data_IF_017392664301
#
_entry.id   IF_017392664301
#
_cell.length_a   1.000
_cell.length_b   1.000
_cell.length_c   1.000
_cell.angle_alpha   90.00
_cell.angle_beta   90.00
_cell.angle_gamma   90.00
#
_symmetry.space_group_name_H-M   'P 1'
#
loop_
_entity.id
_entity.type
_entity.pdbx_description
1 polymer ?
#
# COMPACT_ATOMS: atom_id res chain seq x y z
N UNK A 1 -34.67 10.36 18.88
CA UNK A 1 -33.57 10.05 18.15
C UNK A 1 -32.11 10.00 18.83
N UNK A 2 -31.34 9.52 20.13
CA UNK A 2 -29.90 9.53 20.43
C UNK A 2 -28.99 9.02 19.17
N UNK A 3 -28.12 10.49 19.25
CA UNK A 3 -27.33 10.07 18.54
C UNK A 3 -25.96 9.24 19.23
N UNK A 4 -26.05 7.60 19.09
CA UNK A 4 -25.26 6.89 19.42
C UNK A 4 -23.58 7.58 19.11
N UNK A 5 -23.35 7.72 19.62
CA UNK A 5 -22.02 8.74 19.70
C UNK A 5 -21.24 7.32 19.53
N UNK A 6 -21.00 6.19 18.37
CA UNK A 6 -19.85 5.22 17.91
C UNK A 6 -18.42 5.90 19.00
N UNK A 7 -18.33 5.75 20.02
CA UNK A 7 -16.69 5.91 20.93
C UNK A 7 -16.35 5.31 20.00
N UNK A 8 -15.64 5.29 19.07
CA UNK A 8 -14.44 4.16 18.44
C UNK A 8 -13.64 3.91 18.86
N UNK A 9 -13.03 3.02 19.81
CA UNK A 9 -12.50 2.86 19.95
C UNK A 9 -10.93 2.56 18.89
N UNK A 10 -9.87 3.40 19.10
CA UNK A 10 -8.89 2.90 18.39
C UNK A 10 -9.03 1.74 17.86
N UNK A 11 -8.65 1.34 16.54
CA UNK A 11 -8.39 0.04 16.48
C UNK A 11 -7.27 -0.65 16.64
N UNK A 12 -7.38 -1.82 17.16
CA UNK A 12 -6.36 -2.75 17.63
C UNK A 12 -5.21 -2.43 16.84
N UNK A 13 -5.13 -2.64 15.52
CA UNK A 13 -4.16 -2.10 14.68
C UNK A 13 -3.31 -0.74 14.35
N UNK A 14 -4.51 0.45 14.84
CA UNK A 14 -3.77 1.79 14.85
C UNK A 14 -2.95 1.79 16.46
N UNK A 15 -3.51 1.38 17.54
CA UNK A 15 -2.80 1.21 18.84
C UNK A 15 -1.64 0.74 18.41
N UNK A 16 -1.24 -0.65 17.67
CA UNK A 16 0.24 -1.64 17.55
C UNK A 16 0.90 -0.63 16.91
N UNK A 17 0.24 0.20 15.61
CA UNK A 17 1.20 0.85 14.91
C UNK A 17 1.69 2.08 15.39
N UNK A 18 1.15 2.99 16.36
CA UNK A 18 1.61 3.96 16.90
C UNK A 18 2.77 3.25 17.58
N UNK A 19 2.25 2.20 18.27
CA UNK A 19 3.26 1.45 20.09
C UNK A 19 4.51 1.09 19.10
N UNK A 20 4.55 0.40 17.72
CA UNK A 20 5.90 0.02 17.20
C UNK A 20 6.67 1.05 16.86
N UNK A 21 5.66 1.92 15.95
CA UNK A 21 6.81 3.23 15.42
C UNK A 21 7.52 4.11 16.47
N UNK A 22 6.55 4.26 17.47
CA UNK A 22 7.75 4.65 18.76
C UNK A 22 8.89 4.28 19.20
N UNK A 23 8.53 2.47 19.45
CA UNK A 23 9.64 1.91 19.76
C UNK A 23 10.51 1.80 19.28
N UNK A 24 10.12 1.76 17.40
CA UNK A 24 11.39 1.20 16.36
C UNK A 24 12.21 3.23 16.40
N UNK A 25 11.44 3.63 16.21
CA UNK A 25 11.98 5.46 16.43
C UNK A 25 12.82 5.56 17.48
N UNK A 26 12.62 5.23 18.90
CA UNK A 26 13.03 5.23 19.89
C UNK A 26 14.41 4.47 20.53
N UNK A 27 14.53 3.32 19.80
CA UNK A 27 15.43 2.58 19.66
C UNK A 27 16.53 2.83 18.87
N UNK A 28 15.79 3.20 17.43
CA UNK A 28 16.82 3.85 16.59
C UNK A 28 17.53 5.01 17.28
N UNK A 29 16.65 5.96 17.83
CA UNK A 29 17.65 7.01 18.32
C UNK A 29 18.44 6.60 19.07
N UNK A 30 18.12 5.92 20.66
CA UNK A 30 18.99 5.88 21.45
C UNK A 30 19.86 5.08 20.46
N UNK A 31 20.08 3.94 19.98
CA UNK A 31 21.26 3.10 19.38
C UNK A 31 22.32 4.23 18.91
N UNK A 32 22.03 5.24 17.47
CA UNK A 32 22.67 5.98 17.49
C UNK A 32 23.22 7.46 18.52
N UNK A 33 22.86 7.43 19.77
CA UNK A 33 23.19 8.43 20.57
C UNK A 33 24.34 7.43 21.45
N UNK A 34 24.15 6.24 21.78
CA UNK A 34 24.75 5.30 21.94
C UNK A 34 26.15 4.59 21.50
N UNK A 35 26.44 4.66 20.33
CA UNK A 35 27.22 3.85 19.15
C UNK A 35 27.52 4.78 18.37
N UNK A 36 29.38 4.22 18.14
CA UNK A 36 30.32 4.69 17.16
C UNK A 36 30.60 3.81 16.16
N UNK A 37 30.05 2.40 16.48
CA UNK A 37 30.65 0.73 16.21
C UNK A 37 30.25 0.63 14.16
N UNK A 38 30.85 1.62 13.74
CA UNK A 38 31.07 1.63 12.11
C UNK A 38 29.94 2.64 11.45
N UNK A 39 30.30 2.42 10.06
CA UNK A 39 29.22 2.80 9.47
C UNK A 39 27.65 1.72 9.22
N UNK A 40 28.01 0.52 9.02
CA UNK A 40 26.93 -0.15 9.36
C UNK A 40 26.01 -0.43 10.45
N UNK A 41 26.27 -0.39 11.25
CA UNK A 41 25.53 0.61 12.88
C UNK A 41 25.13 1.36 12.98
N UNK A 42 25.57 2.37 12.16
CA UNK A 42 24.72 4.00 12.06
C UNK A 42 23.81 3.69 11.03
N UNK A 43 23.63 3.16 10.10
CA UNK A 43 23.12 2.70 8.55
C UNK A 43 21.97 1.97 8.94
N UNK A 44 22.04 1.66 9.88
CA UNK A 44 21.10 0.39 10.41
C UNK A 44 19.99 1.33 11.31
N UNK A 45 20.47 1.72 12.34
CA UNK A 45 19.67 2.86 13.38
C UNK A 45 19.26 3.77 12.22
N UNK A 46 19.91 4.71 11.39
CA UNK A 46 18.89 5.17 10.44
C UNK A 46 18.22 4.91 9.85
N UNK A 47 18.18 3.38 9.38
CA UNK A 47 17.03 3.24 8.37
C UNK A 47 15.79 2.80 9.62
N UNK A 48 16.50 1.89 10.51
CA UNK A 48 15.12 1.85 11.95
C UNK A 48 14.28 2.83 12.04
N UNK A 49 15.41 4.21 12.99
CA UNK A 49 14.60 5.66 13.28
C UNK A 49 13.54 6.21 11.92
N UNK A 50 14.17 6.07 11.10
CA UNK A 50 13.17 6.85 9.49
C UNK A 50 12.13 5.87 9.33
N UNK A 51 12.44 4.15 9.39
CA UNK A 51 10.96 2.96 9.26
C UNK A 51 10.30 3.43 10.60
N UNK A 52 10.73 3.90 11.49
CA UNK A 52 9.69 4.43 12.35
C UNK A 52 8.81 5.48 12.66
N UNK A 53 9.62 6.42 12.21
CA UNK A 53 9.44 8.04 11.51
C UNK A 53 8.16 7.79 10.82
N UNK A 54 8.26 7.01 9.94
CA UNK A 54 7.35 6.32 8.60
C UNK A 54 5.98 5.96 8.58
N UNK A 55 6.36 4.95 9.95
CA UNK A 55 5.55 3.89 10.73
C UNK A 55 4.60 4.82 11.08
N UNK A 56 4.75 5.67 12.01
CA UNK A 56 4.25 6.92 12.62
C UNK A 56 3.25 7.96 11.59
N UNK A 57 3.74 8.25 10.60
CA UNK A 57 3.79 9.32 9.60
C UNK A 57 2.11 8.72 8.40
N UNK A 58 2.66 7.18 8.37
CA UNK A 58 0.90 6.91 7.98
C UNK A 58 -0.05 7.12 8.06
N UNK A 59 -0.59 7.93 9.23
CA UNK A 59 -1.98 8.21 9.47
C UNK A 59 -1.89 9.45 8.51
N UNK A 60 -1.23 9.90 8.15
CA UNK A 60 -1.61 11.44 7.36
C UNK A 60 -0.79 10.87 5.60
N UNK A 61 0.08 10.07 5.37
CA UNK A 61 0.15 9.41 4.28
C UNK A 61 -0.85 8.09 3.85
N UNK A 62 -1.44 8.59 2.25
CA UNK A 62 -2.19 7.57 2.19
C UNK A 62 -1.23 6.65 1.07
N UNK A 63 -0.52 5.59 1.25
CA UNK A 63 0.14 5.02 0.41
C UNK A 63 -0.67 4.48 -0.74
N UNK A 64 -0.35 4.31 -2.07
CA UNK A 64 -0.99 3.84 -3.51
C UNK A 64 -0.98 2.52 -3.10
N UNK A 65 -0.93 1.68 -3.72
CA UNK A 65 -1.04 0.39 -4.44
C UNK A 65 0.62 -0.31 -5.05
N UNK A 66 1.03 0.66 -5.62
CA UNK A 66 2.44 0.70 -6.16
C UNK A 66 3.58 1.06 -4.90
N UNK A 67 3.16 1.60 -4.07
CA UNK A 67 3.94 1.83 -2.85
C UNK A 67 4.39 0.51 -1.72
N UNK A 68 3.15 0.23 -1.77
CA UNK A 68 2.93 -0.70 -1.19
C UNK A 68 3.57 -2.29 -1.59
N UNK A 69 3.63 -2.15 -2.92
CA UNK A 69 4.27 -3.38 -3.49
C UNK A 69 5.68 -3.23 -2.94
N UNK A 70 6.19 -1.94 -4.01
CA UNK A 70 7.58 -1.50 -3.99
C UNK A 70 7.76 -2.03 -2.40
N UNK A 71 7.35 -1.39 -1.70
CA UNK A 71 7.99 -1.62 -0.26
C UNK A 71 7.90 -3.23 0.40
N UNK A 72 7.00 -3.97 0.11
CA UNK A 72 7.10 -5.31 -0.22
C UNK A 72 8.15 -6.11 -0.61
N UNK A 73 8.05 -5.94 -2.11
CA UNK A 73 9.32 -6.31 -2.88
C UNK A 73 10.76 -6.03 -1.84
N UNK A 74 10.73 -4.92 -1.50
CA UNK A 74 11.78 -4.70 -0.68
C UNK A 74 12.31 -5.43 0.49
N UNK A 75 11.29 -4.99 1.22
CA UNK A 75 10.93 -6.03 2.39
C UNK A 75 11.43 -7.39 2.06
N UNK A 76 10.91 -8.37 1.05
CA UNK A 76 11.04 -9.71 1.15
C UNK A 76 12.28 -9.97 0.32
N UNK A 77 12.76 -9.47 -0.89
CA UNK A 77 13.85 -9.36 -1.50
C UNK A 77 15.45 -9.11 -0.46
N UNK A 78 15.40 -8.01 0.26
CA UNK A 78 16.29 -7.59 1.30
C UNK A 78 17.38 -9.02 2.27
N UNK A 79 16.67 -9.12 2.55
CA UNK A 79 17.30 -10.09 3.21
C UNK A 79 17.67 -11.69 2.29
N UNK A 80 17.50 -11.89 0.90
CA UNK A 80 18.11 -12.32 0.00
C UNK A 80 19.66 -11.83 -0.51
N UNK A 81 19.44 -10.37 -0.16
CA UNK A 81 21.22 -10.04 -0.37
C UNK A 81 21.71 -9.96 0.88
N UNK A 82 21.41 -10.59 1.87
CA UNK A 82 22.16 -10.54 3.01
C UNK A 82 22.87 -12.09 3.21
N UNK A 83 22.13 -12.76 2.27
CA UNK A 83 22.75 -14.70 1.61
C UNK A 83 24.13 -14.76 0.95
N UNK A 84 24.52 -13.43 0.40
CA UNK A 84 25.42 -13.29 -0.48
C UNK A 84 26.87 -13.59 0.83
N UNK A 85 27.04 -14.04 0.99
CA UNK A 85 28.50 -13.94 2.22
C UNK A 85 29.27 -14.47 1.60
N UNK A 86 30.02 -12.81 1.56
CA UNK A 86 31.67 -12.83 1.08
C UNK A 86 32.37 -13.01 2.70
N UNK A 87 32.80 -14.51 2.45
CA UNK A 87 33.67 -15.31 3.17
C UNK A 87 34.76 -14.22 3.34
N UNK A 88 35.49 -13.49 4.19
CA UNK A 88 36.68 -12.67 4.06
C UNK A 88 37.21 -14.05 4.39
N UNK A 89 37.51 -14.67 4.12
CA UNK A 89 38.89 -16.09 4.80
C UNK A 89 39.98 -15.50 4.49
N UNK A 90 40.66 -14.56 5.70
CA UNK A 90 41.56 -14.26 6.36
C UNK A 90 41.97 -14.10 7.65
N UNK A 91 42.90 -15.30 8.02
CA UNK A 91 43.39 -15.25 9.04
C UNK A 91 43.38 -15.34 10.99
N UNK A 92 42.17 -15.52 11.41
CA UNK A 92 41.60 -15.53 12.57
C UNK A 92 40.79 -16.57 12.43
N UNK A 93 41.27 -17.74 12.48
CA UNK A 93 40.28 -19.23 12.35
C UNK A 93 39.34 -18.88 13.97
N UNK A 94 39.99 -18.33 14.93
CA UNK A 94 38.95 -18.68 16.33
C UNK A 94 38.01 -17.76 16.45
N UNK A 95 37.10 -16.51 15.78
CA UNK A 95 36.69 -15.64 15.75
C UNK A 95 36.40 -14.72 14.33
N UNK A 96 35.26 -15.83 13.75
CA UNK A 96 34.78 -15.09 12.21
C UNK A 96 34.13 -13.85 12.52
N UNK A 97 35.21 -12.41 12.38
CA UNK A 97 33.75 -11.60 12.13
C UNK A 97 33.47 -11.49 11.22
N UNK A 98 32.21 -11.51 11.33
CA UNK A 98 30.99 -11.51 10.61
C UNK A 98 30.96 -9.86 10.13
N UNK A 99 31.66 -9.79 8.83
CA UNK A 99 31.61 -8.15 8.67
C UNK A 99 30.54 -8.28 7.26
N UNK A 100 29.48 -8.02 6.98
CA UNK A 100 28.61 -7.83 6.22
C UNK A 100 27.65 -7.12 6.34
N UNK A 101 27.01 -6.50 5.51
CA UNK A 101 25.68 -5.53 5.15
C UNK A 101 24.09 -6.33 5.24
N UNK A 102 23.19 -6.09 6.60
CA UNK A 102 23.56 -5.78 7.80
C UNK A 102 23.82 -6.48 8.96
N UNK A 103 23.33 -7.74 8.62
CA UNK A 103 24.04 -8.83 9.30
C UNK A 103 24.22 -10.01 8.93
N UNK A 104 25.38 -10.93 8.43
CA UNK A 104 24.92 -12.21 7.58
C UNK A 104 24.79 -13.38 8.60
N UNK A 105 23.25 -13.61 8.76
CA UNK A 105 22.86 -14.20 9.55
C UNK A 105 23.20 -15.87 9.58
N UNK A 106 23.75 -16.18 8.46
CA UNK A 106 24.06 -17.77 7.71
C UNK A 106 25.65 -17.89 7.58
N UNK A 107 26.03 -18.57 8.39
CA UNK A 107 27.16 -18.61 8.82
C UNK A 107 27.67 -20.21 8.30
N UNK A 108 29.13 -20.12 7.88
CA UNK A 108 29.14 -21.98 7.12
C UNK A 108 30.52 -21.99 7.97
N UNK A 109 30.89 -21.36 8.99
CA UNK A 109 32.10 -22.03 10.06
C UNK A 109 31.34 -23.23 10.49
N UNK A 110 32.02 -24.60 10.54
CA UNK A 110 31.26 -25.84 11.03
C UNK A 110 30.31 -26.38 10.83
N UNK A 111 29.69 -25.50 9.83
CA UNK A 111 28.00 -26.17 9.22
C UNK A 111 27.03 -24.74 9.03
N UNK A 112 26.09 -24.85 8.38
CA UNK A 112 25.11 -23.72 8.17
C UNK A 112 24.44 -23.78 9.88
N UNK A 113 24.78 -22.49 10.13
CA UNK A 113 24.27 -22.14 11.40
C UNK A 113 23.41 -20.56 11.13
N UNK A 114 22.03 -20.75 11.13
CA UNK A 114 21.36 -19.58 11.20
C UNK A 114 21.07 -19.32 12.55
N UNK A 115 21.57 -17.94 12.92
CA UNK A 115 21.62 -17.26 14.24
C UNK A 115 20.02 -16.35 14.04
N UNK A 116 19.11 -17.59 14.89
CA UNK A 116 17.99 -16.29 14.75
C UNK A 116 18.10 -14.46 15.48
N UNK A 117 18.69 -14.68 16.22
CA UNK A 117 18.66 -12.99 16.50
C UNK A 117 19.07 -11.88 15.43
N UNK A 118 20.18 -12.46 14.78
CA UNK A 118 20.86 -11.89 13.44
C UNK A 118 19.45 -11.70 12.64
N UNK A 119 19.32 -12.94 11.90
CA UNK A 119 17.76 -12.97 11.23
C UNK A 119 17.05 -11.94 11.68
N UNK A 120 16.60 -11.89 13.01
CA UNK A 120 15.58 -11.64 13.89
C UNK A 120 15.98 -9.54 13.30
N UNK A 121 17.02 -9.34 13.21
CA UNK A 121 17.75 -7.94 13.15
C UNK A 121 17.49 -7.72 11.46
N UNK A 122 17.61 -8.41 11.00
CA UNK A 122 18.09 -8.30 9.18
C UNK A 122 16.63 -7.91 9.02
N UNK A 123 15.79 -8.95 9.06
CA UNK A 123 14.08 -8.82 9.31
C UNK A 123 13.56 -7.33 9.21
N UNK A 124 13.92 -7.10 10.70
CA UNK A 124 13.54 -5.72 11.42
C UNK A 124 13.74 -4.70 9.96
N UNK A 125 15.28 -4.43 10.22
CA UNK A 125 15.68 -3.62 8.84
C UNK A 125 15.39 -3.40 7.38
N UNK A 126 15.05 -4.55 6.63
CA UNK A 126 14.76 -4.60 5.35
C UNK A 126 13.08 -4.54 5.72
N UNK A 127 12.59 -4.72 6.69
CA UNK A 127 11.14 -3.92 7.02
C UNK A 127 11.26 -2.31 7.01
N UNK A 128 12.08 -1.75 7.39
CA UNK A 128 11.72 -0.63 7.88
C UNK A 128 12.00 0.02 6.26
N UNK A 129 13.35 -0.66 5.77
CA UNK A 129 13.97 0.17 5.00
C UNK A 129 12.40 0.24 3.48
N UNK A 130 12.10 -0.75 3.75
CA UNK A 130 10.55 -1.22 2.81
C UNK A 130 9.48 -0.05 3.02
N UNK A 131 9.57 0.50 4.17
CA UNK A 131 8.77 1.67 4.81
C UNK A 131 9.57 2.66 4.36
N UNK A 132 10.73 2.65 4.54
CA UNK A 132 11.44 3.92 3.85
C UNK A 132 11.18 4.57 2.51
N UNK A 133 11.09 3.36 1.44
CA UNK A 133 10.61 3.59 0.41
C UNK A 133 9.37 3.84 -0.22
N UNK A 134 8.51 3.92 0.71
CA UNK A 134 7.16 4.63 0.40
C UNK A 134 7.33 6.25 0.23
N UNK A 135 7.96 6.99 1.07
CA UNK A 135 8.61 7.89 0.65
C UNK A 135 9.07 9.01 -0.54
N UNK A 136 9.76 8.39 -1.35
CA UNK A 136 10.51 8.71 -2.40
C UNK A 136 9.03 8.29 -3.50
N UNK A 137 8.77 7.12 -3.06
CA UNK A 137 7.44 6.37 -4.25
C UNK A 137 6.87 7.26 -4.57
N UNK A 138 6.18 8.06 -3.06
CA UNK A 138 5.16 8.95 -2.74
C UNK A 138 5.86 10.38 -3.54
N UNK A 139 6.63 10.66 -3.38
CA UNK A 139 7.00 12.05 -4.20
C UNK A 139 7.34 11.94 -5.41
N UNK A 140 7.46 10.68 -6.15
CA UNK A 140 7.88 10.26 -7.67
C UNK A 140 6.08 10.72 -8.21
N UNK A 141 4.86 10.00 -7.46
CA UNK A 141 3.84 10.34 -7.43
C UNK A 141 3.26 11.23 -7.56
N UNK A 142 3.75 12.42 -6.92
CA UNK A 142 3.60 13.76 -6.52
C UNK A 142 4.41 14.31 -7.87
N UNK A 143 5.92 14.29 -8.02
CA UNK A 143 5.69 15.07 -8.89
C UNK A 143 6.00 14.69 -10.66
N UNK A 144 5.69 13.05 -10.79
CA UNK A 144 4.64 12.94 -11.70
C UNK A 144 3.47 12.56 -11.46
N UNK A 145 2.78 14.07 -12.14
CA UNK A 145 1.01 13.88 -11.97
C UNK A 145 1.02 13.38 -13.32
N UNK A 146 1.47 12.36 -13.13
CA UNK A 146 0.94 11.14 -14.63
C UNK A 146 -0.28 11.78 -15.45
N UNK A 147 -0.05 12.17 -16.52
CA UNK A 147 -1.34 12.85 -17.24
C UNK A 147 -2.58 11.68 -17.31
N UNK A 148 -3.09 11.59 -16.56
CA UNK A 148 -4.46 11.23 -16.41
C UNK A 148 -5.28 12.80 -16.85
N UNK A 149 -4.72 13.39 -18.15
CA UNK A 149 -5.67 13.70 -18.83
C UNK A 149 -6.64 12.38 -18.65
N UNK A 150 -7.72 12.34 -17.80
CA UNK A 150 -9.31 11.64 -17.84
C UNK A 150 -8.91 11.40 -19.79
N UNK A 151 -8.80 9.76 -19.73
CA UNK A 151 -9.08 9.60 -20.97
C UNK A 151 -10.70 9.72 -21.31
N UNK A 152 -11.09 10.34 -22.17
CA UNK A 152 -12.26 10.72 -22.68
C UNK A 152 -13.24 9.51 -22.85
N UNK A 153 -13.23 8.67 -21.91
CA UNK A 153 -13.87 7.59 -22.21
C UNK A 153 -15.46 7.77 -23.04
N UNK A 154 -15.84 8.98 -22.60
CA UNK A 154 -16.94 9.70 -23.32
C UNK A 154 -17.41 9.61 -24.87
N UNK A 155 -15.68 9.99 -25.59
CA UNK A 155 -16.14 10.17 -27.08
C UNK A 155 -15.95 8.35 -27.33
N UNK A 156 -15.27 7.17 -26.55
CA UNK A 156 -15.23 6.24 -27.03
C UNK A 156 -16.68 5.28 -27.05
N UNK A 157 -17.10 5.53 -26.13
CA UNK A 157 -18.63 4.83 -25.76
C UNK A 157 -19.90 4.92 -26.58
N UNK A 158 -19.66 6.95 -26.89
CA UNK A 158 -20.33 7.36 -28.19
C UNK A 158 -20.13 7.16 -29.16
N UNK A 159 -18.87 6.42 -29.61
CA UNK A 159 -18.58 5.75 -30.69
C UNK A 159 -19.05 4.61 -31.28
N UNK A 160 -18.80 3.79 -29.97
CA UNK A 160 -19.39 2.11 -30.03
C UNK A 160 -21.00 1.75 -29.95
N UNK A 161 -22.35 3.24 -29.20
CA UNK A 161 -23.55 2.84 -28.85
C UNK A 161 -23.58 3.35 -30.60
N UNK A 162 -23.14 3.70 -31.51
CA UNK A 162 -23.88 4.42 -32.71
C UNK A 162 -23.82 2.60 -33.58
N UNK A 163 -23.11 2.21 -33.36
CA UNK A 163 -22.50 0.55 -34.39
C UNK A 163 -23.73 -0.67 -34.05
N UNK A 164 -24.09 -0.45 -33.24
CA UNK A 164 -24.93 -1.33 -33.02
C UNK A 164 -26.23 -1.15 -32.61
N UNK A 165 -26.59 -0.25 -32.73
CA UNK A 165 -28.14 0.14 -33.21
C UNK A 165 -29.08 0.06 -34.82
N UNK A 166 -27.65 0.13 -35.72
CA UNK A 166 -27.75 -0.02 -37.04
C UNK A 166 -28.25 -1.31 -37.83
N UNK A 167 -28.10 -2.69 -37.12
CA UNK A 167 -28.83 -3.85 -37.53
C UNK A 167 -29.91 -4.81 -37.32
N UNK A 168 -30.89 -3.92 -36.26
CA UNK A 168 -32.20 -4.54 -35.91
C UNK A 168 -33.61 -4.30 -36.84
N UNK A 169 -33.27 -3.55 -37.39
CA UNK A 169 -34.74 -3.37 -37.83
C UNK A 169 -34.77 -2.78 -39.44
N UNK A 170 -34.92 -4.19 -40.11
CA UNK A 170 -35.19 -4.67 -41.55
C UNK A 170 -35.70 -6.01 -41.46
N UNK A 171 -36.82 -6.00 -40.85
CA UNK A 171 -37.86 -7.50 -40.89
C UNK A 171 -38.89 -7.63 -39.99
N UNK A 172 -40.04 -6.17 -40.57
CA UNK A 172 -41.22 -6.44 -39.93
C UNK A 172 -41.98 -7.81 -41.08
N UNK A 173 -42.62 -8.63 -40.28
CA UNK A 173 -44.29 -8.45 -40.61
C UNK A 173 -45.45 -7.72 -40.06
N UNK A 174 -46.37 -7.12 -40.81
CA UNK A 174 -46.99 -6.29 -40.36
C UNK A 174 -48.26 -7.40 -39.82
N UNK A 175 -48.77 -7.44 -38.47
CA UNK A 175 -49.61 -8.16 -37.65
C UNK A 175 -50.45 -7.32 -36.73
N UNK A 176 -51.66 -7.23 -37.73
CA UNK A 176 -52.87 -6.06 -36.97
C UNK A 176 -53.41 -6.96 -35.83
N UNK A 177 -54.03 -6.30 -34.71
CA UNK A 177 -54.62 -7.05 -32.99
C UNK A 177 -54.30 -5.84 -32.02
N UNK A 178 -55.36 -5.00 -32.42
CA UNK A 178 -56.42 -4.30 -31.57
C UNK A 178 -57.08 -5.47 -30.07
N UNK A 179 -56.23 -4.99 -28.99
CA UNK A 179 -57.07 -5.20 -27.74
C UNK A 179 -56.89 -4.69 -26.90
N UNK A 180 -57.82 -3.19 -26.40
CA UNK A 180 -57.85 -2.77 -25.26
C UNK A 180 -58.07 -3.39 -24.41
N UNK A 181 -57.66 -3.14 -23.55
CA UNK A 181 -57.40 -3.77 -21.65
C UNK A 181 -57.25 -3.01 -20.55
N UNK A 182 -58.04 -2.07 -19.91
CA UNK A 182 -58.09 -1.04 -18.81
C UNK A 182 -57.94 -2.16 -18.01
N UNK A 183 -56.76 -1.97 -16.79
CA UNK A 183 -55.83 -2.51 -16.02
C UNK A 183 -55.41 -1.19 -14.90
N UNK A 184 -56.10 -1.03 -13.88
CA UNK A 184 -56.03 0.20 -12.83
C UNK A 184 -54.73 -0.96 -11.97
N UNK A 185 -53.47 -0.53 -12.18
CA UNK A 185 -52.42 -0.77 -11.63
C UNK A 185 -51.60 0.08 -10.74
N UNK A 186 -52.48 0.72 -9.49
CA UNK A 186 -51.79 1.12 -8.52
C UNK A 186 -50.20 0.89 -8.32
N UNK A 187 -48.90 1.69 -8.15
CA UNK A 187 -47.88 1.36 -7.67
C UNK A 187 -46.67 1.35 -8.28
N UNK A 188 -46.00 2.03 -8.50
CA UNK A 188 -44.60 2.14 -8.85
C UNK A 188 -43.63 3.58 -9.02
N UNK A 189 -43.76 4.25 -7.75
CA UNK A 189 -42.61 5.59 -8.18
C UNK A 189 -41.15 5.00 -7.18
N UNK A 190 -41.08 4.11 -6.85
CA UNK A 190 -39.87 3.55 -5.54
C UNK A 190 -38.32 3.49 -6.95
N UNK A 191 -38.54 2.59 -7.69
CA UNK A 191 -37.17 2.06 -8.85
C UNK A 191 -36.27 3.56 -8.94
N UNK A 192 -36.96 4.65 -9.39
CA UNK A 192 -35.74 5.68 -10.13
C UNK A 192 -35.43 6.52 -8.89
N UNK A 193 -35.46 6.71 -7.66
CA UNK A 193 -35.17 7.60 -6.66
C UNK A 193 -33.56 6.92 -6.07
N UNK A 194 -33.82 5.63 -5.96
CA UNK A 194 -32.60 4.53 -5.53
C UNK A 194 -30.93 4.95 -6.57
N UNK A 195 -31.74 4.76 -7.85
CA UNK A 195 -30.42 5.49 -8.45
C UNK A 195 -30.03 6.75 -8.83
N UNK A 196 -30.72 7.82 -8.37
CA UNK A 196 -30.34 8.85 -7.91
C UNK A 196 -29.66 9.38 -6.95
N UNK A 197 -29.77 8.56 -5.36
CA UNK A 197 -29.25 8.95 -4.43
C UNK A 197 -27.81 8.17 -4.35
N UNK A 198 -27.79 6.87 -5.17
CA UNK A 198 -26.44 6.04 -5.83
C UNK A 198 -25.52 6.97 -6.12
N UNK A 199 -26.07 8.01 -7.51
CA UNK A 199 -25.07 8.89 -7.74
C UNK A 199 -24.07 9.74 -7.40
N UNK A 200 -25.41 10.32 -6.33
CA UNK A 200 -24.65 11.74 -5.54
C UNK A 200 -24.08 11.24 -4.41
N UNK A 201 -24.08 9.88 -4.00
CA UNK A 201 -22.67 9.56 -2.68
C UNK A 201 -21.77 9.56 -3.67
N UNK A 202 -21.67 8.79 -4.84
CA UNK A 202 -20.40 8.84 -5.06
C UNK A 202 -19.55 9.49 -5.47
N UNK A 203 -20.53 11.12 -5.67
CA UNK A 203 -20.27 12.43 -6.36
C UNK A 203 -19.27 13.14 -5.54
N UNK A 204 -19.68 12.87 -3.59
CA UNK A 204 -19.07 13.15 -2.61
C UNK A 204 -17.82 12.98 -2.48
N UNK A 205 -17.50 11.50 -1.90
CA UNK A 205 -16.74 10.86 -2.01
C UNK A 205 -15.22 11.50 -2.75
N UNK A 206 -15.53 11.90 -4.15
CA UNK A 206 -14.32 12.13 -5.31
C UNK A 206 -13.91 13.67 -4.68
N UNK A 207 -14.50 14.31 -3.90
CA UNK A 207 -14.38 16.18 -3.20
C UNK A 207 -13.35 15.75 -2.38
N UNK A 208 -13.15 15.08 -1.33
CA UNK A 208 -12.52 15.42 -0.09
C UNK A 208 -11.15 15.43 -0.66
N UNK A 209 -10.52 14.82 -1.54
CA UNK A 209 -8.90 14.86 -1.91
C UNK A 209 -8.31 15.98 -2.30
N UNK A 210 -9.12 17.17 -2.09
CA UNK A 210 -8.01 18.55 -3.02
C UNK A 210 -7.80 19.60 -1.67
N UNK A 211 -7.69 19.44 -0.85
CA UNK A 211 -7.29 20.68 -0.34
C UNK A 211 -6.12 19.69 0.90
N UNK A 212 -4.79 19.63 0.34
CA UNK A 212 -3.72 19.24 1.52
C UNK A 212 -2.55 19.74 0.50
#
# INVERSE_FOLDING_TARGET
MSVERDDGWPSVPTVLRVMTGWLLAGVGVLGLVTGVDGTAYVVFHVVVTLGGMVLLALHRVRPSRAGWIVAGVVGLAGPGLGLLVTTARCCLAGYPQRRGLPYPFLGTGAGVHADPWYLGADLVFWCCAGLVTLVPVRAVEKLLPERRTPVDLTEYVARHDGEDGGRVAEGGPAGDGRHTRDGAGAGEPAAHAESRAYVAQHRADENVGGLS
#
